data_IF_778070687901
#
_entry.id   IF_778070687901
#
_cell.length_a   1.000
_cell.length_b   1.000
_cell.length_c   1.000
_cell.angle_alpha   90.00
_cell.angle_beta   90.00
_cell.angle_gamma   90.00
#
_symmetry.space_group_name_H-M   'P 1'
#
loop_
_entity.id
_entity.type
_entity.pdbx_description
1 polymer ?
#
# COMPACT_ATOMS: atom_id res chain seq x y z
N UNK A 1 20.92 1.61 -4.44
CA UNK A 1 21.13 0.66 -5.61
C UNK A 1 20.18 0.74 -6.56
N UNK A 2 20.23 0.43 -7.95
CA UNK A 2 18.79 0.46 -8.71
C UNK A 2 18.72 -1.31 -9.12
N UNK A 3 17.72 -1.22 -9.52
CA UNK A 3 16.91 -2.37 -9.37
C UNK A 3 17.34 -3.26 -10.15
N UNK A 4 18.39 -3.08 -11.57
CA UNK A 4 19.20 -3.60 -12.34
C UNK A 4 20.35 -4.21 -11.63
N UNK A 5 20.73 -3.41 -10.81
CA UNK A 5 22.54 -3.44 -10.07
C UNK A 5 21.93 -4.62 -9.19
N UNK A 6 21.25 -4.53 -8.43
CA UNK A 6 20.92 -5.52 -7.20
C UNK A 6 20.65 -7.08 -7.67
N UNK A 7 19.80 -7.17 -9.24
CA UNK A 7 19.73 -8.49 -9.68
C UNK A 7 21.28 -8.90 -10.70
N UNK A 8 21.89 -8.19 -11.01
CA UNK A 8 23.22 -8.35 -10.97
C UNK A 8 24.00 -8.76 -9.91
N UNK A 9 23.86 -8.40 -8.94
CA UNK A 9 24.46 -8.70 -8.04
C UNK A 9 24.07 -10.16 -7.60
N UNK A 10 22.87 -10.42 -7.18
CA UNK A 10 22.70 -11.71 -6.66
C UNK A 10 22.72 -13.19 -8.07
N UNK A 11 22.87 -12.21 -9.40
CA UNK A 11 23.09 -13.46 -10.78
C UNK A 11 24.74 -13.90 -10.10
N UNK A 12 25.75 -12.83 -9.81
CA UNK A 12 26.74 -12.91 -9.35
C UNK A 12 26.92 -13.80 -8.12
N UNK A 13 26.48 -13.46 -7.09
CA UNK A 13 26.64 -14.67 -5.91
C UNK A 13 26.13 -15.57 -6.05
N UNK A 14 24.70 -15.85 -7.26
CA UNK A 14 24.78 -17.40 -7.10
C UNK A 14 25.86 -17.93 -8.04
N UNK A 15 26.65 -17.32 -8.64
CA UNK A 15 27.82 -18.07 -9.99
C UNK A 15 28.40 -18.55 -9.07
N UNK A 16 28.37 -18.10 -7.61
CA UNK A 16 29.55 -18.39 -6.78
C UNK A 16 29.33 -18.95 -5.45
N UNK A 17 28.15 -19.96 -5.54
CA UNK A 17 27.46 -20.62 -5.30
C UNK A 17 27.37 -20.14 -3.30
N UNK A 18 27.39 -19.00 -3.15
CA UNK A 18 26.87 -18.04 -2.40
C UNK A 18 25.55 -17.39 -1.92
N UNK A 19 24.63 -19.03 -1.58
CA UNK A 19 23.10 -18.52 -1.34
C UNK A 19 22.67 -18.03 -0.15
N UNK A 20 23.86 -17.98 0.86
CA UNK A 20 23.72 -17.39 2.23
C UNK A 20 23.80 -16.03 2.35
N UNK A 21 24.20 -15.36 1.36
CA UNK A 21 24.49 -13.59 1.01
C UNK A 21 22.97 -13.17 0.70
N UNK A 22 22.71 -14.27 -0.55
CA UNK A 22 20.91 -13.84 -1.07
C UNK A 22 19.97 -13.98 0.18
N UNK A 23 19.90 -15.18 1.06
CA UNK A 23 18.90 -15.60 2.01
C UNK A 23 18.91 -14.15 3.19
N UNK A 24 20.36 -13.96 3.39
CA UNK A 24 20.23 -12.98 4.54
C UNK A 24 19.83 -11.38 3.87
N UNK A 25 19.90 -11.23 2.53
CA UNK A 25 19.72 -10.11 1.73
C UNK A 25 18.11 -10.51 1.24
N UNK A 26 17.34 -11.61 1.18
CA UNK A 26 15.89 -11.65 1.42
C UNK A 26 15.12 -11.76 3.02
N UNK A 27 16.29 -11.85 4.08
CA UNK A 27 15.48 -11.71 5.31
C UNK A 27 15.61 -9.85 5.64
N UNK A 28 16.79 -9.58 5.29
CA UNK A 28 16.54 -7.72 5.07
C UNK A 28 15.72 -7.32 4.40
N UNK A 29 15.07 -7.61 3.12
CA UNK A 29 13.87 -7.27 2.18
C UNK A 29 12.47 -7.52 2.96
N UNK A 30 12.43 -8.84 4.03
CA UNK A 30 11.25 -8.62 4.56
C UNK A 30 11.24 -8.15 5.63
N UNK A 31 12.35 -7.52 6.12
CA UNK A 31 11.93 -6.98 7.38
C UNK A 31 11.97 -5.24 6.97
N UNK A 32 12.20 -5.10 5.54
CA UNK A 32 11.70 -3.51 5.54
C UNK A 32 10.34 -3.73 5.04
N UNK A 33 9.54 -5.16 4.67
CA UNK A 33 8.14 -5.07 3.76
C UNK A 33 7.57 -5.22 5.18
N UNK A 34 7.74 -5.61 6.42
CA UNK A 34 7.35 -5.39 7.70
C UNK A 34 7.04 -3.69 8.16
N UNK A 35 8.33 -3.16 8.28
CA UNK A 35 7.98 -1.80 8.57
C UNK A 35 7.19 -0.83 7.98
N UNK A 36 7.43 -1.03 6.41
CA UNK A 36 6.38 -0.26 5.12
C UNK A 36 5.52 -0.27 5.86
N UNK A 37 4.87 -1.83 5.72
CA UNK A 37 3.36 -2.42 6.27
C UNK A 37 3.04 -1.65 7.32
N UNK A 38 3.58 -1.53 8.76
CA UNK A 38 3.56 -1.01 9.79
C UNK A 38 3.05 0.41 9.22
N UNK A 39 4.27 1.02 8.98
CA UNK A 39 3.66 2.95 8.90
C UNK A 39 2.59 2.91 7.68
N UNK A 40 2.47 2.24 6.55
CA UNK A 40 1.15 2.10 6.17
C UNK A 40 -0.16 1.95 7.58
N UNK A 41 -0.05 1.20 7.74
CA UNK A 41 -1.32 0.82 9.03
C UNK A 41 -1.51 1.91 9.84
N UNK A 42 -0.40 2.02 10.29
CA UNK A 42 -0.07 3.38 11.24
C UNK A 42 -0.80 4.93 10.43
N UNK A 43 -0.71 5.19 9.42
CA UNK A 43 -1.23 6.13 8.89
C UNK A 43 -2.53 6.13 8.41
N UNK A 44 -3.11 4.96 7.92
CA UNK A 44 -4.70 4.63 7.96
C UNK A 44 -4.85 4.78 8.82
N UNK A 45 -4.43 4.06 10.10
CA UNK A 45 -5.48 4.03 11.58
C UNK A 45 -5.56 5.77 11.88
N UNK A 46 -4.56 6.63 11.96
CA UNK A 46 -4.44 7.98 12.07
C UNK A 46 -5.64 8.62 11.41
N UNK A 47 -5.71 8.55 10.16
CA UNK A 47 -6.29 9.36 9.53
C UNK A 47 -7.90 8.55 9.82
N UNK A 48 -8.29 7.44 10.11
CA UNK A 48 -9.67 6.97 10.38
C UNK A 48 -9.84 7.10 11.98
N UNK A 49 -9.29 7.25 12.68
CA UNK A 49 -9.68 7.90 13.86
C UNK A 49 -9.76 9.45 13.98
N UNK A 50 -9.24 9.83 13.27
CA UNK A 50 -8.95 11.08 13.04
C UNK A 50 -10.69 11.63 12.03
N UNK A 51 -11.43 10.62 11.31
CA UNK A 51 -12.08 10.83 10.28
C UNK A 51 -13.67 10.91 11.27
N UNK A 52 -13.05 9.62 12.11
CA UNK A 52 -14.35 9.20 12.97
C UNK A 52 -15.02 10.04 14.36
N UNK A 53 -13.71 10.69 14.68
CA UNK A 53 -13.79 12.67 15.68
C UNK A 53 -14.76 13.76 14.51
N UNK A 54 -14.27 13.68 12.92
CA UNK A 54 -14.55 14.85 12.45
C UNK A 54 -15.97 14.48 12.46
N UNK A 55 -16.34 13.26 12.17
CA UNK A 55 -17.60 12.97 11.72
C UNK A 55 -18.49 12.56 12.66
N UNK A 56 -18.75 12.66 14.26
CA UNK A 56 -18.98 11.86 15.34
C UNK A 56 -20.14 10.77 14.96
N UNK A 57 -19.08 9.56 14.23
CA UNK A 57 -20.02 8.23 13.80
C UNK A 57 -18.48 6.98 13.59
N UNK A 58 -19.37 6.27 14.07
CA UNK A 58 -18.22 5.30 14.00
C UNK A 58 -18.00 4.18 12.63
N UNK A 59 -16.96 4.74 12.16
CA UNK A 59 -17.43 3.87 10.60
C UNK A 59 -17.70 2.21 10.26
N UNK A 60 -17.48 1.81 11.52
CA UNK A 60 -18.12 0.52 11.51
C UNK A 60 -19.77 0.76 11.58
N UNK A 61 -20.21 1.52 11.74
CA UNK A 61 -21.81 1.70 11.25
C UNK A 61 -22.36 2.24 10.11
N UNK A 62 -20.91 2.68 9.48
CA UNK A 62 -21.67 3.53 8.35
C UNK A 62 -21.84 2.14 6.80
N UNK A 63 -22.40 3.02 5.87
CA UNK A 63 -22.68 1.88 4.87
C UNK A 63 -21.50 1.95 3.63
N UNK A 64 -20.72 1.10 2.95
CA UNK A 64 -19.63 1.14 2.57
C UNK A 64 -18.49 0.92 3.35
N UNK A 65 -18.19 1.12 4.50
CA UNK A 65 -17.39 0.87 5.48
C UNK A 65 -16.01 0.30 4.97
N UNK A 66 -16.09 -0.70 4.49
CA UNK A 66 -14.70 -1.28 3.51
C UNK A 66 -14.25 0.07 2.67
N UNK A 67 -14.99 0.77 1.66
CA UNK A 67 -14.63 1.77 0.97
C UNK A 67 -13.96 3.13 1.50
N UNK A 68 -14.54 2.68 3.24
CA UNK A 68 -14.08 3.86 3.71
C UNK A 68 -12.60 3.73 4.64
N UNK A 69 -12.80 2.96 4.99
CA UNK A 69 -11.31 1.93 5.49
C UNK A 69 -10.17 1.78 4.14
N UNK A 70 -10.68 1.75 3.22
CA UNK A 70 -9.93 1.61 1.92
C UNK A 70 -9.69 2.88 0.89
N UNK A 71 -9.92 3.93 1.73
CA UNK A 71 -9.78 5.23 1.10
C UNK A 71 -8.43 5.92 0.34
N UNK A 72 -7.39 5.50 0.83
CA UNK A 72 -6.30 5.22 -0.40
C UNK A 72 -6.23 4.71 -1.52
N UNK A 73 -7.10 3.43 -1.46
CA UNK A 73 -7.50 2.77 -3.13
C UNK A 73 -8.24 3.49 -3.75
N UNK A 74 -8.82 4.82 -3.45
CA UNK A 74 -9.85 5.63 -4.50
C UNK A 74 -9.41 7.36 -4.17
N UNK A 75 -9.59 7.41 -5.28
CA UNK A 75 -9.85 9.17 -5.18
C UNK A 75 -10.60 9.83 -4.15
N UNK A 76 -10.56 11.25 -3.76
CA UNK A 76 -11.25 11.85 -3.03
C UNK A 76 -12.49 11.97 -3.79
N UNK A 77 -13.29 12.22 -4.24
CA UNK A 77 -14.66 12.02 -5.25
C UNK A 77 -15.33 11.20 -4.56
N UNK A 78 -15.05 10.08 -4.81
CA UNK A 78 -15.10 8.66 -4.13
C UNK A 78 -15.39 8.49 -3.06
N UNK A 79 -14.39 8.94 -2.08
CA UNK A 79 -14.50 9.13 -0.59
C UNK A 79 -15.03 10.25 -0.12
N UNK A 80 -15.65 11.09 -0.79
CA UNK A 80 -16.49 12.22 -0.75
C UNK A 80 -18.12 11.76 -0.75
N UNK A 81 -18.48 10.55 -2.25
CA UNK A 81 -19.65 10.29 -2.47
C UNK A 81 -20.36 9.55 -1.34
N UNK A 82 -19.09 8.18 -0.94
CA UNK A 82 -19.42 7.32 -0.04
C UNK A 82 -19.90 7.98 1.61
N UNK A 83 -19.29 9.07 1.77
CA UNK A 83 -19.80 9.77 3.14
C UNK A 83 -20.86 10.78 3.10
N UNK A 84 -21.29 11.20 1.87
CA UNK A 84 -22.84 11.61 1.77
C UNK A 84 -23.54 10.85 1.45
N UNK A 85 -23.66 9.77 1.05
CA UNK A 85 -24.78 8.50 1.30
C UNK A 85 -24.82 7.95 2.64
N UNK A 86 -23.92 8.75 3.98
CA UNK A 86 -24.50 8.51 5.35
C UNK A 86 -24.17 9.66 6.04
N UNK A 87 -25.22 10.88 5.37
CA UNK A 87 -24.44 12.64 6.16
C UNK A 87 -25.86 12.54 6.96
N UNK A 88 -26.78 11.68 7.06
CA UNK A 88 -28.34 11.52 7.86
C UNK A 88 -27.35 11.00 9.54
N UNK A 89 -26.27 10.29 9.59
CA UNK A 89 -25.68 9.63 10.54
C UNK A 89 -24.41 10.75 10.61
N UNK A 90 -24.58 11.76 9.98
CA UNK A 90 -23.23 12.23 11.01
C UNK A 90 -23.05 13.31 11.57
N UNK A 91 -22.12 14.23 12.21
CA UNK A 91 -22.24 15.21 12.74
C UNK A 91 -22.16 16.64 12.22
N UNK A 92 -21.44 15.68 11.12
CA UNK A 92 -21.28 17.23 10.00
C UNK A 92 -21.61 17.45 8.58
N UNK A 93 -22.26 18.11 7.73
CA UNK A 93 -22.48 17.94 6.19
C UNK A 93 -21.51 17.85 5.41
N UNK A 94 -20.72 16.59 4.50
CA UNK A 94 -20.21 16.49 3.83
C UNK A 94 -20.36 17.46 2.46
N UNK A 95 -21.95 18.14 2.55
CA UNK A 95 -21.86 19.08 1.12
C UNK A 95 -21.48 20.59 1.43
N UNK A 96 -21.13 20.57 2.65
CA UNK A 96 -20.61 22.28 3.18
C UNK A 96 -19.30 21.92 2.79
N UNK A 97 -19.42 23.41 2.10
CA UNK A 97 -17.92 23.83 1.59
C UNK A 97 -16.81 23.73 2.21
N UNK A 98 -17.02 24.40 3.19
CA UNK A 98 -15.81 24.29 4.41
C UNK A 98 -15.42 22.87 5.23
N UNK A 99 -16.39 22.05 5.43
CA UNK A 99 -16.46 20.60 5.70
C UNK A 99 -15.57 20.06 4.52
N UNK A 100 -15.96 20.24 3.65
CA UNK A 100 -15.28 18.85 2.22
C UNK A 100 -13.61 19.97 2.10
N UNK A 101 -13.66 21.42 2.28
CA UNK A 101 -12.10 21.84 2.19
C UNK A 101 -11.17 20.84 3.11
N UNK A 102 -12.34 20.82 4.61
CA UNK A 102 -11.08 20.12 5.67
C UNK A 102 -10.77 18.58 4.95
N UNK A 103 -11.70 18.12 4.83
CA UNK A 103 -11.76 16.64 4.50
C UNK A 103 -10.71 16.62 3.38
N UNK A 104 -10.71 17.10 2.36
CA UNK A 104 -9.75 17.14 1.17
C UNK A 104 -8.09 17.47 1.68
N UNK A 105 -7.75 18.68 2.58
CA UNK A 105 -7.00 18.86 2.82
C UNK A 105 -6.60 17.73 3.89
N UNK A 106 -6.63 16.83 4.88
CA UNK A 106 -6.74 15.73 5.35
C UNK A 106 -6.48 14.70 4.56
N UNK A 107 -7.30 14.33 3.55
CA UNK A 107 -7.32 13.79 2.70
C UNK A 107 -5.82 13.49 2.00
N UNK A 108 -5.95 14.72 0.96
CA UNK A 108 -4.31 15.01 0.74
C UNK A 108 -2.82 15.10 1.48
N UNK A 109 -3.29 15.16 2.83
CA UNK A 109 -1.93 15.06 3.22
C UNK A 109 -1.74 13.87 3.84
N UNK A 110 -2.72 13.06 3.73
CA UNK A 110 -2.47 11.50 4.59
C UNK A 110 -2.46 10.79 3.28
N UNK A 111 -2.94 11.16 1.41
CA UNK A 111 -2.09 10.49 0.66
C UNK A 111 -0.71 10.58 0.36
N UNK A 112 -0.58 11.81 0.64
CA UNK A 112 1.26 12.27 0.29
C UNK A 112 2.08 11.79 1.13
N UNK A 113 1.71 10.69 2.33
CA UNK A 113 2.36 10.01 3.36
C UNK A 113 2.15 8.42 2.45
N UNK A 114 1.05 7.77 2.34
CA UNK A 114 1.04 6.86 1.90
C UNK A 114 1.26 5.98 0.54
N UNK A 115 1.09 7.47 -0.60
CA UNK A 115 1.67 7.11 -2.17
C UNK A 115 3.19 6.50 -2.16
N UNK A 116 4.31 7.23 -1.23
CA UNK A 116 5.51 6.78 -1.02
C UNK A 116 6.02 5.11 -0.41
N UNK A 117 4.85 5.24 -0.04
CA UNK A 117 4.65 3.75 0.71
C UNK A 117 4.50 2.53 0.16
N UNK A 118 3.27 2.96 -0.16
CA UNK A 118 3.00 1.85 -1.34
C UNK A 118 3.56 1.80 -2.56
N UNK A 119 4.10 2.70 -2.66
CA UNK A 119 5.44 2.34 -3.92
C UNK A 119 6.45 1.79 -3.63
N UNK A 120 7.16 2.23 -2.69
CA UNK A 120 8.47 1.34 -1.70
C UNK A 120 7.73 -0.28 -1.39
N UNK A 121 6.39 -0.14 -1.12
CA UNK A 121 5.91 -1.95 -0.85
C UNK A 121 6.11 -2.27 -1.89
N UNK A 122 5.23 -2.17 -3.07
CA UNK A 122 5.55 -2.85 -4.27
C UNK A 122 7.07 -3.01 -5.18
N UNK A 123 7.69 -1.69 -5.22
CA UNK A 123 8.95 -1.98 -5.71
C UNK A 123 9.41 -2.99 -4.38
N UNK A 124 9.81 -3.18 -3.50
CA UNK A 124 9.97 -4.73 -2.56
C UNK A 124 9.60 -6.03 -2.82
N UNK A 125 8.64 -5.70 -2.78
CA UNK A 125 7.74 -6.97 -3.30
C UNK A 125 8.09 -7.86 -4.85
N UNK A 126 8.02 -6.74 -5.79
CA UNK A 126 8.59 -6.95 -6.97
C UNK A 126 10.10 -7.13 -7.48
N UNK A 127 11.14 -6.65 -6.30
CA UNK A 127 12.28 -7.19 -6.36
C UNK A 127 12.80 -8.58 -5.61
N UNK A 128 11.96 -9.06 -4.74
CA UNK A 128 11.63 -10.05 -4.16
C UNK A 128 11.22 -11.26 -4.78
N UNK A 129 10.45 -11.21 -5.69
CA UNK A 129 9.76 -12.14 -7.03
C UNK A 129 11.08 -12.40 -7.67
N UNK A 130 11.47 -11.48 -7.80
CA UNK A 130 12.50 -11.28 -9.08
C UNK A 130 13.85 -12.07 -8.67
N UNK A 131 14.12 -11.88 -7.03
CA UNK A 131 15.15 -13.18 -6.36
C UNK A 131 15.03 -14.22 -6.63
N UNK A 132 13.60 -14.54 -5.72
CA UNK A 132 12.90 -16.04 -5.53
C UNK A 132 12.52 -16.67 -7.18
N UNK A 133 12.52 -15.94 -8.31
CA UNK A 133 12.75 -16.77 -9.36
C UNK A 133 13.97 -16.66 -9.80
N UNK A 134 15.18 -16.42 -9.67
CA UNK A 134 16.39 -16.41 -10.23
C UNK A 134 16.96 -17.20 -9.21
N UNK A 135 16.86 -17.69 -7.76
CA UNK A 135 16.92 -18.95 -6.65
C UNK A 135 16.30 -19.94 -7.27
N UNK A 136 15.12 -19.86 -7.89
CA UNK A 136 14.62 -21.28 -8.27
C UNK A 136 14.58 -21.50 -9.74
N UNK A 137 15.42 -20.57 -10.28
CA UNK A 137 15.70 -20.76 -11.95
C UNK A 137 14.28 -20.84 -12.64
N UNK A 138 13.49 -19.86 -12.74
CA UNK A 138 12.32 -20.05 -13.38
C UNK A 138 12.97 -19.08 -14.59
N UNK A 139 11.86 -20.31 -15.79
CA UNK A 139 12.02 -19.75 -17.06
C UNK A 139 10.99 -18.29 -16.99
N UNK A 140 11.18 -17.71 -18.44
CA UNK A 140 9.90 -16.21 -18.53
C UNK A 140 8.36 -16.93 -18.52
N UNK A 141 8.32 -18.01 -19.12
CA UNK A 141 7.24 -18.60 -19.25
C UNK A 141 6.29 -19.37 -17.92
N UNK A 142 7.34 -19.49 -16.92
CA UNK A 142 6.87 -20.58 -15.37
C UNK A 142 6.22 -18.81 -14.74
N UNK A 143 7.49 -17.64 -15.06
CA UNK A 143 7.31 -16.47 -14.56
C UNK A 143 5.70 -15.58 -14.43
N UNK A 144 5.68 -15.99 -16.40
CA UNK A 144 4.17 -15.44 -16.85
C UNK A 144 3.22 -16.33 -15.82
N UNK A 145 3.46 -17.76 -15.77
CA UNK A 145 2.59 -18.30 -14.92
C UNK A 145 2.35 -18.02 -13.53
N UNK A 146 3.16 -17.81 -12.77
CA UNK A 146 3.09 -17.26 -11.51
C UNK A 146 2.33 -15.52 -11.39
N UNK A 147 2.85 -15.17 -12.62
CA UNK A 147 2.10 -13.52 -12.52
C UNK A 147 0.53 -13.24 -12.98
N UNK A 148 0.08 -14.59 -13.29
CA UNK A 148 -1.43 -14.87 -13.87
C UNK A 148 -1.51 -14.03 -15.21
N UNK A 149 -0.10 -14.10 -16.20
CA UNK A 149 -0.42 -13.13 -17.67
C UNK A 149 -0.48 -14.13 -18.72
N UNK A 150 -1.07 -15.27 -18.34
CA UNK A 150 -1.15 -16.16 -19.50
C UNK A 150 -2.87 -16.72 -19.25
N UNK A 151 -3.85 -15.91 -19.61
CA UNK A 151 -5.34 -15.68 -19.73
C UNK A 151 -5.66 -14.95 -21.13
#
# INVERSE_FOLDING_TARGET
MDVKETINWVSNELSQNRTDTIHDFLAHLAGQMIELNKQKNEETKGFLKWLEREIGADIDDLTNKTAIKEYHEHDFNHFLEVLKRNRNKLSIDPSDRKKQKLLEDHFTKSMSVLEPVKLKIQTTDDLIDRIVYKLYNLTSGEIEIVEGRNE
#
